data_IF_365290984397
#
_entry.id   IF_365290984397
#
_cell.length_a   1.000
_cell.length_b   1.000
_cell.length_c   1.000
_cell.angle_alpha   90.00
_cell.angle_beta   90.00
_cell.angle_gamma   90.00
#
_symmetry.space_group_name_H-M   'P 1'
#
loop_
_entity.id
_entity.type
_entity.pdbx_description
1 polymer ?
#
# COMPACT_ATOMS: atom_id res chain seq x y z
N UNK A 1 -3.08 13.89 2.87
CA UNK A 1 -2.59 14.04 2.28
C UNK A 1 -2.42 14.52 0.81
N UNK A 2 -1.39 15.62 0.33
CA UNK A 2 -1.68 16.09 -0.99
C UNK A 2 -0.62 15.00 -2.31
N UNK A 3 -0.93 14.70 -3.01
CA UNK A 3 -0.25 14.21 -4.08
C UNK A 3 -0.02 14.81 -5.22
N UNK A 4 1.41 14.86 -5.73
CA UNK A 4 1.66 15.41 -6.94
C UNK A 4 2.53 14.39 -7.65
N UNK A 5 1.99 14.44 -9.30
CA UNK A 5 2.53 13.61 -9.56
C UNK A 5 2.90 14.58 -10.82
N UNK A 6 4.67 14.27 -11.29
CA UNK A 6 5.26 14.86 -12.85
C UNK A 6 4.57 14.53 -14.03
N UNK A 7 4.98 14.52 -14.99
CA UNK A 7 5.35 14.20 -16.59
C UNK A 7 5.52 15.03 -17.72
N UNK A 8 4.84 15.01 -18.68
CA UNK A 8 4.76 15.95 -20.07
C UNK A 8 3.97 16.32 -20.38
N UNK A 9 3.62 17.79 -21.17
CA UNK A 9 2.06 18.33 -21.59
C UNK A 9 2.66 17.39 -22.81
N UNK A 10 1.40 18.41 -23.31
CA UNK A 10 1.09 17.88 -25.21
C UNK A 10 2.47 18.15 -25.99
N UNK A 11 2.91 18.97 -25.69
CA UNK A 11 4.64 19.72 -26.27
C UNK A 11 5.44 18.52 -25.86
N UNK A 12 5.51 17.92 -25.05
CA UNK A 12 6.65 17.38 -24.67
C UNK A 12 7.59 18.19 -23.42
N UNK A 13 7.13 19.15 -22.80
CA UNK A 13 7.53 19.79 -22.01
C UNK A 13 7.09 19.17 -20.61
N UNK A 14 8.17 19.30 -19.60
CA UNK A 14 7.69 18.61 -18.11
C UNK A 14 6.50 19.56 -17.01
N UNK A 15 5.97 19.03 -16.64
CA UNK A 15 4.67 19.70 -15.83
C UNK A 15 4.12 18.69 -15.07
N UNK A 16 3.07 19.72 -13.91
CA UNK A 16 2.31 18.81 -13.04
C UNK A 16 1.60 18.17 -14.05
N UNK A 17 0.69 16.77 -13.68
CA UNK A 17 0.04 16.20 -14.65
C UNK A 17 -1.17 15.37 -13.16
N UNK A 18 -0.77 15.27 -12.06
CA UNK A 18 -1.65 14.88 -11.40
C UNK A 18 -1.37 16.22 -9.89
N UNK A 19 -2.71 16.98 -9.42
CA UNK A 19 -1.99 17.27 -8.48
C UNK A 19 -3.53 17.40 -7.48
N UNK A 20 -3.99 16.57 -6.86
CA UNK A 20 -4.78 15.85 -5.97
C UNK A 20 -4.46 15.44 -4.35
N UNK A 21 -6.26 14.91 -3.90
CA UNK A 21 -6.20 13.96 -2.75
C UNK A 21 -5.86 12.21 -3.70
N UNK A 22 -4.48 11.79 -3.14
CA UNK A 22 -4.29 10.21 -3.65
C UNK A 22 -5.67 9.77 -3.28
N UNK A 23 -5.79 8.44 -3.82
CA UNK A 23 -6.59 7.57 -3.69
C UNK A 23 -6.58 6.52 -2.06
N UNK A 24 -7.47 7.08 -1.31
CA UNK A 24 -7.50 6.43 0.20
C UNK A 24 -8.53 5.36 0.30
N UNK A 25 -8.26 4.53 1.28
CA UNK A 25 -9.48 3.56 1.90
C UNK A 25 -9.21 3.58 3.26
N UNK A 26 -10.59 2.88 3.66
CA UNK A 26 -10.32 2.73 5.52
C UNK A 26 -10.55 1.53 5.57
N UNK A 27 -10.03 0.61 6.34
CA UNK A 27 -10.37 -0.93 6.49
C UNK A 27 -10.94 -0.70 7.88
N UNK A 28 -12.22 -1.18 8.31
CA UNK A 28 -12.40 -1.17 8.74
C UNK A 28 -13.06 -2.58 9.69
N UNK A 29 -12.18 -3.65 9.22
CA UNK A 29 -11.96 -4.85 9.15
C UNK A 29 -10.88 -4.88 10.04
N UNK A 30 -9.78 -3.94 9.92
CA UNK A 30 -8.40 -3.41 10.69
C UNK A 30 -8.37 -2.14 11.75
N UNK A 31 -9.18 -2.04 12.28
CA UNK A 31 -9.56 -0.92 13.50
C UNK A 31 -9.60 0.07 12.73
N UNK A 32 -10.25 0.25 11.00
CA UNK A 32 -10.09 1.51 10.42
C UNK A 32 -8.65 1.47 9.81
N UNK A 33 -7.19 0.93 9.97
CA UNK A 33 -6.37 1.36 9.13
C UNK A 33 -6.70 2.14 7.95
N UNK A 34 -6.00 3.09 7.83
CA UNK A 34 -5.84 4.37 6.28
C UNK A 34 -4.99 3.63 5.84
N UNK A 35 -5.13 3.12 4.37
CA UNK A 35 -4.30 2.80 3.19
C UNK A 35 -4.76 3.87 2.04
N UNK A 36 -3.30 4.20 2.02
CA UNK A 36 -3.27 5.73 0.91
C UNK A 36 -1.99 5.09 -0.35
N UNK A 37 -2.73 4.93 -1.61
CA UNK A 37 -1.87 4.45 -2.32
C UNK A 37 -1.26 5.73 -3.54
N UNK A 38 0.31 6.07 -3.21
CA UNK A 38 0.54 7.03 -4.52
C UNK A 38 0.91 6.62 -5.29
N UNK A 39 1.43 5.88 -5.97
CA UNK A 39 1.99 5.10 -6.84
C UNK A 39 2.08 3.38 -7.13
N UNK A 40 2.23 3.18 -8.74
CA UNK A 40 2.32 2.04 -8.83
C UNK A 40 3.35 1.69 -9.95
N UNK A 41 3.89 0.82 -10.60
CA UNK A 41 4.47 0.26 -11.93
C UNK A 41 4.00 -1.18 -11.72
N UNK A 42 3.76 -1.63 -13.10
CA UNK A 42 3.53 -3.26 -13.65
C UNK A 42 5.04 -3.71 -14.02
N UNK A 43 5.83 -2.95 -14.22
CA UNK A 43 7.51 -3.36 -14.65
C UNK A 43 8.52 -2.66 -14.11
N UNK A 44 9.73 -3.15 -14.18
CA UNK A 44 11.18 -2.56 -13.93
C UNK A 44 11.95 -3.22 -15.01
N UNK A 45 12.46 -1.81 -16.15
CA UNK A 45 12.27 -0.34 -16.19
C UNK A 45 10.72 -0.39 -15.76
N UNK A 46 10.43 0.88 -15.34
CA UNK A 46 8.68 1.22 -15.01
C UNK A 46 8.33 2.30 -16.91
N UNK A 47 7.48 2.06 -16.80
CA UNK A 47 6.65 2.68 -17.99
C UNK A 47 6.12 4.40 -17.60
N UNK A 48 6.61 5.10 -18.04
CA UNK A 48 6.39 6.56 -17.77
C UNK A 48 5.19 7.01 -18.96
N UNK A 49 4.16 6.71 -19.46
CA UNK A 49 3.58 7.21 -20.63
C UNK A 49 2.03 7.15 -19.88
N UNK A 50 2.20 6.19 -18.85
CA UNK A 50 1.09 5.94 -17.93
C UNK A 50 0.62 7.34 -17.04
N UNK A 51 -0.93 7.64 -17.17
CA UNK A 51 -1.46 9.38 -16.30
C UNK A 51 -1.12 8.73 -15.01
N UNK A 52 -2.15 7.82 -14.31
CA UNK A 52 -2.16 7.38 -12.83
C UNK A 52 -2.20 6.01 -12.83
N UNK A 53 -1.51 5.75 -12.46
CA UNK A 53 -0.58 4.17 -11.77
C UNK A 53 -1.46 3.45 -9.97
N UNK A 54 -2.11 4.75 -9.67
CA UNK A 54 -2.68 4.79 -7.92
C UNK A 54 -3.91 3.88 -8.12
N UNK A 55 -4.90 4.41 -9.31
CA UNK A 55 -5.72 3.83 -9.05
C UNK A 55 -6.30 2.96 -9.33
N UNK A 56 -5.71 1.59 -8.93
CA UNK A 56 -5.31 -0.13 -9.65
C UNK A 56 -6.15 -0.88 -8.34
N UNK A 57 -6.56 -1.98 -8.82
CA UNK A 57 -7.03 -2.98 -7.80
C UNK A 57 -6.10 -3.09 -6.53
N UNK A 58 -6.81 -3.25 -5.16
CA UNK A 58 -5.91 -2.54 -4.32
C UNK A 58 -5.00 -4.51 -4.21
N UNK A 59 -3.65 -4.77 -3.59
CA UNK A 59 -3.52 -5.88 -3.41
C UNK A 59 -2.25 -5.22 -2.88
N UNK A 60 -1.79 -6.42 -1.71
CA UNK A 60 -0.39 -6.33 -0.99
C UNK A 60 0.80 -6.50 -2.04
N UNK A 61 0.78 -7.63 -2.60
CA UNK A 61 1.75 -7.76 -3.54
C UNK A 61 1.46 -6.39 -5.16
N UNK A 62 2.57 -5.91 -5.15
CA UNK A 62 2.83 -5.62 -6.78
C UNK A 62 3.09 -6.40 -7.93
N UNK A 63 2.51 -6.11 -8.83
CA UNK A 63 2.99 -6.64 -10.10
C UNK A 63 4.56 -7.59 -10.37
N UNK A 64 4.42 -8.63 -10.78
CA UNK A 64 5.63 -9.72 -10.44
C UNK A 64 7.00 -9.00 -10.95
N UNK A 65 7.12 -7.77 -11.70
CA UNK A 65 8.03 -6.84 -11.73
C UNK A 65 8.02 -5.28 -11.52
N UNK A 66 6.52 -5.27 -10.71
CA UNK A 66 6.35 -3.78 -10.47
C UNK A 66 7.00 -3.33 -9.09
N UNK A 67 6.27 -1.81 -9.12
CA UNK A 67 6.64 -1.60 -7.74
C UNK A 67 4.87 -0.99 -6.86
N UNK A 68 5.12 -0.75 -5.54
CA UNK A 68 3.70 0.07 -5.00
C UNK A 68 4.36 0.78 -4.14
N UNK A 69 4.31 2.13 -4.31
CA UNK A 69 4.19 3.60 -3.13
C UNK A 69 3.07 3.53 -2.51
N UNK A 70 2.95 3.44 -1.21
CA UNK A 70 2.14 3.97 -0.53
C UNK A 70 2.03 4.13 0.72
N UNK A 71 1.10 4.92 1.84
CA UNK A 71 0.90 5.09 2.79
C UNK A 71 -0.08 4.62 4.01
N UNK A 72 0.54 3.86 5.01
CA UNK A 72 -0.47 3.18 5.55
C UNK A 72 -0.15 4.14 7.26
N UNK A 73 -1.62 4.28 7.92
CA UNK A 73 -1.69 4.78 9.06
C UNK A 73 -2.38 3.75 9.86
N UNK A 74 -1.63 3.01 10.92
CA UNK A 74 -1.90 2.07 11.41
C UNK A 74 -2.67 2.95 12.81
N UNK A 75 -3.71 2.03 12.92
CA UNK A 75 -4.57 3.16 14.42
C UNK A 75 -3.55 2.30 15.43
N UNK A 76 -3.79 2.70 16.90
CA UNK A 76 -3.15 1.82 17.85
C UNK A 76 -3.81 0.41 18.06
N UNK A 77 -3.15 -0.63 18.31
CA UNK A 77 -3.03 -2.57 18.36
C UNK A 77 -4.41 -2.55 19.07
N UNK A 78 -4.22 -2.22 20.32
CA UNK A 78 -5.59 -2.10 21.03
C UNK A 78 -6.85 -1.62 20.26
N UNK A 79 -6.72 -1.10 19.21
CA UNK A 79 -8.35 -1.01 18.33
C UNK A 79 -7.72 -1.46 17.17
N UNK A 80 -6.70 -2.29 16.41
CA UNK A 80 -6.84 -2.37 15.16
C UNK A 80 -7.17 -4.25 15.44
N UNK A 81 -6.58 -4.52 16.36
CA UNK A 81 -6.63 -6.16 16.69
C UNK A 81 -8.07 -6.48 17.34
N UNK A 82 -8.88 -5.93 17.41
CA UNK A 82 -10.15 -5.91 17.84
C UNK A 82 -11.50 -6.49 16.95
N UNK A 83 -10.59 -6.05 15.33
CA UNK A 83 -11.28 -6.25 14.87
C UNK A 83 -11.13 -6.55 13.78
N UNK A 84 -9.29 -6.86 13.62
CA UNK A 84 -8.72 -7.77 12.79
C UNK A 84 -8.69 -9.29 12.72
N UNK A 85 -9.44 -9.79 11.32
CA UNK A 85 -9.84 -11.01 10.78
C UNK A 85 -8.88 -11.42 9.86
N UNK A 86 -7.30 -11.83 9.90
CA UNK A 86 -6.17 -12.16 9.56
C UNK A 86 -6.55 -13.08 8.14
N UNK A 87 -7.30 -13.91 8.17
CA UNK A 87 -7.60 -14.85 6.94
C UNK A 87 -8.56 -13.96 6.42
N UNK A 88 -9.49 -13.22 6.22
CA UNK A 88 -10.21 -12.59 5.60
C UNK A 88 -9.72 -11.39 4.98
N UNK A 89 -8.68 -10.86 5.95
CA UNK A 89 -8.01 -9.49 5.43
C UNK A 89 -7.22 -9.63 4.48
N UNK A 90 -6.17 -10.51 4.65
CA UNK A 90 -4.90 -10.82 4.12
C UNK A 90 -5.71 -11.11 1.94
N UNK A 91 -6.43 -11.79 2.37
CA UNK A 91 -6.96 -12.88 1.06
C UNK A 91 -8.00 -12.13 0.35
N UNK A 92 -8.69 -10.75 1.48
CA UNK A 92 -9.23 -9.37 0.78
C UNK A 92 -8.19 -8.54 -0.02
N UNK A 93 -6.76 -8.70 0.02
CA UNK A 93 -5.79 -7.38 -0.60
C UNK A 93 -4.98 -8.79 -1.08
N UNK A 94 -5.09 -9.91 -1.58
CA UNK A 94 -4.75 -10.42 -2.24
C UNK A 94 -3.43 -11.54 -1.93
N UNK A 95 -3.14 -11.41 -0.78
CA UNK A 95 -1.91 -12.40 -0.21
C UNK A 95 -2.74 -13.42 0.88
N UNK A 96 -1.87 -14.51 1.33
CA UNK A 96 -2.07 -15.40 2.43
C UNK A 96 -1.48 -14.95 3.98
N UNK A 97 -2.56 -15.09 4.54
CA UNK A 97 -2.09 -14.60 6.12
C UNK A 97 -0.87 -15.92 6.38
N UNK A 98 -0.32 -15.61 7.75
CA UNK A 98 0.64 -16.60 7.94
C UNK A 98 0.44 -18.09 8.55
N UNK A 99 0.09 -18.59 8.26
CA UNK A 99 -0.34 -20.44 9.33
C UNK A 99 -0.36 -19.80 10.53
N UNK A 100 -2.14 -19.79 11.11
CA UNK A 100 -2.49 -19.37 12.45
C UNK A 100 -1.73 -20.16 13.53
N UNK A 101 -1.46 -21.59 13.58
CA UNK A 101 -0.77 -21.92 14.23
C UNK A 101 0.99 -22.39 14.69
N UNK A 102 1.18 -20.86 13.55
CA UNK A 102 2.78 -20.62 14.00
C UNK A 102 3.23 -19.29 14.22
N UNK A 103 2.12 -18.45 13.55
CA UNK A 103 2.31 -16.60 12.69
C UNK A 103 2.60 -16.51 14.82
N UNK A 104 3.75 -15.54 15.26
CA UNK A 104 3.72 -14.47 16.33
C UNK A 104 2.61 -13.43 16.60
N UNK A 105 2.12 -13.42 15.47
CA UNK A 105 1.07 -11.87 15.50
C UNK A 105 0.32 -12.12 14.42
N UNK A 106 -0.91 -11.46 14.33
CA UNK A 106 -2.65 -11.52 13.63
C UNK A 106 -2.11 -10.76 12.67
N UNK A 107 -1.01 -9.66 12.23
CA UNK A 107 -0.58 -8.73 11.10
C UNK A 107 -0.01 -9.74 10.48
N UNK A 108 0.63 -10.64 10.53
CA UNK A 108 2.48 -11.70 10.18
C UNK A 108 1.53 -12.13 8.82
N UNK A 109 2.18 -12.07 7.49
CA UNK A 109 2.06 -12.35 5.93
C UNK A 109 3.56 -12.46 5.35
N UNK A 110 3.92 -12.96 4.25
CA UNK A 110 4.71 -13.24 3.37
C UNK A 110 4.43 -12.63 2.22
N UNK A 111 5.15 -11.88 1.20
CA UNK A 111 5.67 -11.78 0.14
C UNK A 111 6.81 -11.72 -0.50
N UNK A 112 6.46 -12.32 -1.64
CA UNK A 112 8.24 -12.22 -2.50
C UNK A 112 8.36 -11.01 -3.00
N UNK A 113 8.45 -9.94 -2.11
CA UNK A 113 9.33 -8.49 -2.43
C UNK A 113 10.62 -8.46 -1.87
N UNK A 114 10.88 -6.91 -2.16
CA UNK A 114 11.73 -5.85 -1.18
C UNK A 114 10.94 -5.24 -0.82
N UNK A 115 10.76 -4.62 0.76
CA UNK A 115 9.96 -3.62 1.20
C UNK A 115 11.25 -2.66 1.45
N UNK A 116 10.51 -1.24 1.63
CA UNK A 116 11.48 0.10 1.99
C UNK A 116 10.47 0.51 2.84
N UNK A 117 10.50 0.28 4.25
CA UNK A 117 9.38 0.94 4.71
C UNK A 117 10.09 1.85 5.64
N UNK A 118 9.24 3.38 5.46
CA UNK A 118 9.57 4.51 6.30
C UNK A 118 8.53 5.04 7.25
N UNK A 119 9.28 4.96 8.10
CA UNK A 119 8.08 5.58 9.69
C UNK A 119 8.19 7.70 9.73
N UNK A 120 7.30 7.89 9.29
CA UNK A 120 6.87 9.27 8.48
C UNK A 120 6.85 9.86 9.85
N UNK A 121 5.94 9.19 11.13
CA UNK A 121 5.18 9.95 12.37
C UNK A 121 5.24 8.83 13.05
N UNK A 122 4.92 8.88 14.21
CA UNK A 122 5.08 7.99 16.15
C UNK A 122 6.16 7.01 15.35
N UNK A 123 5.71 5.97 15.99
CA UNK A 123 6.66 4.49 15.78
C UNK A 123 6.10 3.65 15.51
N UNK A 124 6.62 2.34 15.35
CA UNK A 124 6.29 0.92 14.58
C UNK A 124 7.09 -0.28 15.46
N UNK A 125 6.56 -1.55 15.75
CA UNK A 125 7.66 -2.23 15.78
C UNK A 125 7.54 -3.51 15.14
N UNK A 126 8.61 -3.61 14.05
CA UNK A 126 9.04 -4.47 13.33
C UNK A 126 8.68 -5.89 14.41
N UNK A 127 7.92 -6.91 14.16
CA UNK A 127 7.90 -8.27 14.60
C UNK A 127 7.76 -9.42 13.53
N UNK A 128 9.10 -10.05 13.17
CA UNK A 128 9.97 -10.77 12.21
C UNK A 128 9.49 -12.59 12.90
#
# INVERSE_FOLDING_TARGET
>A
MRRIVTGHDANGRAAVIIDDAPPTVVLEKAGGLRLTELWATSDAPADFSATDRARRERRIEPDARGSVFRVIEYPPDAERLKTLKPEEHFASMGVQAADSAKRRHPGMHRTKTLDYAIVLSGEIYAVL
#
